data_IF_605110949756
#
_entry.id   IF_605110949756
#
_cell.length_a   1.000
_cell.length_b   1.000
_cell.length_c   1.000
_cell.angle_alpha   90.00
_cell.angle_beta   90.00
_cell.angle_gamma   90.00
#
_symmetry.space_group_name_H-M   'P 1'
#
loop_
_entity.id
_entity.type
_entity.pdbx_description
1 polymer ?
#
# COMPACT_ATOMS: atom_id res chain seq x y z
N UNK A 1 -16.87 40.01 9.29
CA UNK A 1 -16.51 38.89 9.65
C UNK A 1 -17.64 38.56 10.97
N UNK A 2 -18.40 36.78 10.42
CA UNK A 2 -19.16 36.66 11.54
C UNK A 2 -18.19 35.70 12.01
N UNK A 3 -18.52 36.10 13.48
CA UNK A 3 -17.34 35.23 14.80
C UNK A 3 -18.97 34.17 14.94
N UNK A 4 -18.72 33.13 15.02
CA UNK A 4 -19.35 32.15 15.01
C UNK A 4 -19.17 31.67 16.98
N UNK A 5 -20.19 32.05 17.64
CA UNK A 5 -19.62 31.40 19.50
C UNK A 5 -19.70 30.40 19.31
N UNK A 6 -18.69 29.42 19.45
CA UNK A 6 -19.06 27.71 20.05
C UNK A 6 -19.75 27.99 21.00
N UNK A 7 -20.82 26.94 20.66
CA UNK A 7 -20.90 26.31 21.79
C UNK A 7 -20.65 25.95 23.00
N UNK A 8 -21.12 26.52 24.37
CA UNK A 8 -19.85 26.07 25.81
C UNK A 8 -20.65 24.78 26.12
N UNK A 9 -21.91 24.45 25.82
CA UNK A 9 -22.24 23.17 25.99
C UNK A 9 -21.51 21.82 25.42
N UNK A 10 -21.44 22.40 23.82
CA UNK A 10 -20.44 21.51 22.93
C UNK A 10 -18.87 20.96 23.06
N UNK A 11 -18.32 22.23 23.80
CA UNK A 11 -16.79 22.34 24.23
C UNK A 11 -16.94 21.37 25.64
N UNK A 12 -17.87 21.29 26.31
CA UNK A 12 -17.90 20.38 27.64
C UNK A 12 -18.47 18.99 27.36
N UNK A 13 -18.85 18.70 26.33
CA UNK A 13 -18.91 17.32 26.37
C UNK A 13 -18.32 16.92 25.38
N UNK A 14 -16.94 17.52 24.45
CA UNK A 14 -16.16 16.91 23.50
C UNK A 14 -14.59 16.87 24.65
N UNK A 15 -14.92 18.22 25.87
CA UNK A 15 -13.57 17.67 26.54
C UNK A 15 -13.98 16.38 27.82
N UNK A 16 -14.90 15.95 28.19
CA UNK A 16 -15.43 15.26 28.71
C UNK A 16 -14.79 13.32 28.13
N UNK A 17 -15.44 13.32 26.80
CA UNK A 17 -14.97 12.37 25.78
C UNK A 17 -13.84 12.13 25.87
N UNK A 18 -13.05 13.38 26.07
CA UNK A 18 -11.59 13.43 25.04
C UNK A 18 -10.69 12.78 26.60
N UNK A 19 -11.10 13.42 28.03
CA UNK A 19 -10.81 12.34 29.17
C UNK A 19 -10.71 11.74 29.27
N UNK A 20 -11.82 10.86 28.94
CA UNK A 20 -12.27 9.26 28.89
C UNK A 20 -11.53 8.70 28.33
N UNK A 21 -11.25 8.89 26.59
CA UNK A 21 -10.04 8.28 25.93
C UNK A 21 -8.82 8.10 26.84
N UNK A 22 -8.47 9.23 27.35
CA UNK A 22 -6.83 9.74 27.72
C UNK A 22 -6.94 8.52 29.15
N UNK A 23 -8.11 8.17 29.99
CA UNK A 23 -8.08 7.21 30.85
C UNK A 23 -8.10 6.36 30.51
N UNK A 24 -8.65 5.92 29.55
CA UNK A 24 -8.93 4.25 28.87
C UNK A 24 -7.29 4.12 28.81
N UNK A 25 -6.62 4.43 27.70
CA UNK A 25 -5.60 4.59 27.18
C UNK A 25 -4.21 4.58 28.29
N UNK A 26 -4.28 5.74 28.93
CA UNK A 26 -3.82 5.23 30.63
C UNK A 26 -3.60 3.84 30.80
N UNK A 27 -4.79 3.52 31.08
CA UNK A 27 -5.00 2.23 32.17
C UNK A 27 -4.09 1.07 31.62
N UNK A 28 -4.19 1.32 29.25
CA UNK A 28 -3.38 0.44 28.18
C UNK A 28 -1.87 0.36 28.69
N UNK A 29 -1.07 1.94 29.28
CA UNK A 29 -0.06 1.58 29.42
C UNK A 29 0.04 1.35 30.75
N UNK A 30 -0.55 1.50 31.99
CA UNK A 30 -0.10 0.86 33.45
C UNK A 30 -0.04 -0.68 33.19
N UNK A 31 -1.06 -1.29 32.29
CA UNK A 31 -1.51 -2.81 32.39
C UNK A 31 -0.13 -3.42 31.64
N UNK A 32 0.46 -2.64 30.71
CA UNK A 32 1.73 -3.22 30.19
C UNK A 32 1.02 -3.77 28.55
N UNK A 33 -0.40 -3.35 28.63
CA UNK A 33 -1.31 -3.82 27.14
C UNK A 33 -0.72 -2.69 25.47
N UNK A 34 0.57 -2.69 25.89
CA UNK A 34 0.56 -1.11 24.82
C UNK A 34 0.50 -1.83 23.20
N UNK A 35 0.29 -1.69 22.03
CA UNK A 35 -0.24 -1.74 20.44
C UNK A 35 1.47 -1.48 20.21
N UNK A 36 2.50 -2.72 19.67
CA UNK A 36 3.79 -2.40 19.61
C UNK A 36 4.02 -1.71 18.03
N UNK A 37 2.90 -1.58 17.29
CA UNK A 37 3.05 -0.45 16.18
C UNK A 37 3.25 0.52 16.71
N UNK A 38 2.01 1.28 17.33
CA UNK A 38 2.28 1.88 17.98
C UNK A 38 2.97 3.04 19.01
N UNK A 39 3.42 1.89 19.98
CA UNK A 39 4.76 1.97 20.60
C UNK A 39 5.74 2.42 19.94
N UNK A 40 6.55 1.40 18.86
CA UNK A 40 7.51 1.49 17.61
C UNK A 40 8.00 2.97 17.56
N UNK A 41 6.29 3.48 17.00
CA UNK A 41 6.19 4.92 16.26
C UNK A 41 6.73 5.69 17.35
N UNK A 42 6.04 5.86 18.51
CA UNK A 42 6.35 6.73 19.81
C UNK A 42 7.95 6.80 20.00
N UNK A 43 8.47 5.68 20.20
CA UNK A 43 9.69 5.14 20.75
C UNK A 43 10.55 5.57 19.83
N UNK A 44 10.52 5.40 18.72
CA UNK A 44 11.42 6.29 17.30
C UNK A 44 11.49 7.71 17.19
N UNK A 45 9.92 8.15 17.74
CA UNK A 45 9.82 9.45 17.99
C UNK A 45 10.51 10.18 19.17
N UNK A 46 10.98 9.43 20.48
CA UNK A 46 11.51 10.02 21.43
C UNK A 46 12.80 9.63 21.65
N UNK A 47 13.10 9.21 20.13
CA UNK A 47 14.66 8.63 20.13
C UNK A 47 15.55 7.98 21.39
N UNK A 48 13.99 6.79 21.73
CA UNK A 48 14.36 6.02 22.81
C UNK A 48 14.02 5.97 24.02
N UNK A 49 13.80 7.50 23.91
CA UNK A 49 13.65 7.75 25.89
C UNK A 49 12.43 7.23 26.18
N UNK A 50 11.80 5.97 27.31
CA UNK A 50 10.82 5.25 27.18
C UNK A 50 9.70 6.14 27.75
N UNK A 51 10.03 7.70 28.94
CA UNK A 51 9.06 7.97 29.48
C UNK A 51 8.53 8.91 28.76
N UNK A 52 9.37 9.53 28.22
CA UNK A 52 8.79 10.75 26.54
C UNK A 52 7.85 9.61 25.71
N UNK A 53 8.52 8.24 25.48
CA UNK A 53 7.66 7.30 24.60
C UNK A 53 6.35 6.75 25.30
N UNK A 54 6.04 6.62 26.40
CA UNK A 54 4.83 6.74 27.07
C UNK A 54 3.85 7.87 26.92
N UNK A 55 4.46 9.00 27.03
CA UNK A 55 3.58 10.14 27.30
C UNK A 55 3.18 10.50 25.61
N UNK A 56 4.06 10.17 24.62
CA UNK A 56 3.92 10.05 23.12
C UNK A 56 2.52 8.83 22.34
N UNK A 57 2.73 8.17 23.39
CA UNK A 57 2.22 6.60 22.96
C UNK A 57 0.30 7.06 23.15
N UNK A 58 0.46 7.69 24.50
CA UNK A 58 -1.15 7.99 25.45
C UNK A 58 -1.87 8.92 23.69
N UNK A 59 -0.96 10.19 23.59
CA UNK A 59 -1.25 10.97 22.29
C UNK A 59 -1.69 10.34 20.94
N UNK A 60 -0.96 9.29 20.36
CA UNK A 60 -1.48 8.53 19.34
C UNK A 60 -2.15 7.22 19.20
N UNK A 61 -2.32 6.80 20.50
CA UNK A 61 -3.62 5.73 20.66
C UNK A 61 -4.79 6.60 20.90
N UNK A 62 -5.08 8.13 21.40
CA UNK A 62 -6.12 8.17 21.35
C UNK A 62 -6.56 9.00 20.36
N UNK A 63 -5.87 9.25 19.36
CA UNK A 63 -5.94 9.61 17.81
C UNK A 63 -6.13 8.37 17.38
N UNK A 64 -5.69 7.62 17.18
CA UNK A 64 -6.09 5.90 17.12
C UNK A 64 -7.55 5.46 17.04
N UNK A 65 -7.62 5.81 18.72
CA UNK A 65 -9.47 5.36 18.46
C UNK A 65 -9.84 6.28 18.40
N UNK A 66 -9.69 7.80 18.39
CA UNK A 66 -11.09 8.47 17.20
C UNK A 66 -11.06 8.39 15.96
N UNK A 67 -9.93 8.24 15.10
CA UNK A 67 -9.97 7.53 13.59
C UNK A 67 -10.37 6.75 13.47
N UNK A 68 -10.46 5.51 14.28
CA UNK A 68 -11.34 4.03 14.34
C UNK A 68 -12.86 4.69 14.20
N UNK A 69 -13.02 5.45 15.25
CA UNK A 69 -14.87 5.86 15.07
C UNK A 69 -14.98 6.13 13.78
N UNK A 70 -14.47 6.71 13.43
CA UNK A 70 -14.46 7.72 11.78
C UNK A 70 -14.65 6.80 10.68
N UNK A 71 -13.33 5.77 10.37
CA UNK A 71 -13.93 4.81 9.81
C UNK A 71 -14.86 4.39 9.82
N UNK A 72 -14.73 3.72 11.14
CA UNK A 72 -16.21 2.48 11.00
C UNK A 72 -17.80 3.20 10.65
N UNK A 73 -17.68 4.73 11.44
CA UNK A 73 -18.71 5.80 11.05
C UNK A 73 -18.96 5.43 8.89
N UNK A 74 -17.90 5.95 7.98
CA UNK A 74 -17.73 6.08 6.88
C UNK A 74 -18.19 4.27 6.14
N UNK A 75 -17.35 3.63 6.63
CA UNK A 75 -17.79 1.82 6.49
C UNK A 75 -18.89 1.68 6.30
N UNK A 76 -19.73 1.97 7.40
CA UNK A 76 -20.81 1.79 7.67
C UNK A 76 -21.82 2.36 6.33
N UNK A 77 -21.81 3.79 6.63
CA UNK A 77 -22.67 4.37 5.78
C UNK A 77 -22.60 3.75 4.02
N UNK A 78 -21.07 3.55 4.04
CA UNK A 78 -20.77 3.33 2.01
C UNK A 78 -21.54 2.11 1.97
N UNK A 79 -21.69 0.87 3.18
CA UNK A 79 -22.18 -0.56 3.17
C UNK A 79 -23.39 -0.48 2.67
N UNK A 80 -24.59 0.89 3.36
CA UNK A 80 -25.48 0.93 3.49
C UNK A 80 -26.04 1.39 1.90
N UNK A 81 -24.53 2.52 1.30
CA UNK A 81 -25.48 3.03 -0.01
C UNK A 81 -25.26 1.68 -0.77
N UNK A 82 -24.44 0.91 -0.76
CA UNK A 82 -24.01 -0.11 -2.33
C UNK A 82 -25.45 -1.17 -2.15
N UNK A 83 -25.86 -1.46 -0.64
CA UNK A 83 -26.69 -2.35 -0.69
C UNK A 83 -28.01 -1.73 -1.31
N UNK A 84 -28.49 -0.86 -1.63
CA UNK A 84 -29.75 -0.07 -2.16
C UNK A 84 -29.67 0.29 -3.53
N UNK A 85 -28.78 -0.24 -4.33
CA UNK A 85 -28.28 0.23 -5.93
C UNK A 85 -28.61 -1.29 -6.62
N UNK A 86 -28.16 -2.52 -5.70
CA UNK A 86 -28.42 -3.68 -6.47
C UNK A 86 -29.38 -4.13 -6.18
N UNK A 87 -30.56 -4.19 -6.41
CA UNK A 87 -32.17 -4.38 -6.34
C UNK A 87 -32.20 -5.19 -8.01
N UNK A 88 -32.18 -6.05 -8.10
CA UNK A 88 -31.94 -7.07 -9.20
C UNK A 88 -32.85 -7.20 -10.54
N UNK A 89 -32.88 -6.63 -11.39
CA UNK A 89 -33.57 -6.97 -12.46
C UNK A 89 -33.23 -8.23 -13.34
N UNK A 90 -33.97 -8.92 -13.19
CA UNK A 90 -34.15 -10.30 -13.55
C UNK A 90 -34.01 -10.12 -15.07
N UNK A 91 -32.73 -10.73 -15.67
CA UNK A 91 -33.00 -11.06 -17.18
C UNK A 91 -32.03 -12.38 -16.96
N UNK A 92 -32.51 -13.70 -17.42
CA UNK A 92 -32.60 -14.71 -17.55
C UNK A 92 -31.18 -14.78 -18.52
N UNK A 93 -30.09 -15.54 -18.44
CA UNK A 93 -29.55 -16.47 -20.20
C UNK A 93 -28.83 -18.07 -19.49
N UNK A 94 -29.60 -19.21 -19.11
CA UNK A 94 -29.19 -20.14 -19.01
C UNK A 94 -27.63 -20.55 -20.27
N UNK A 95 -26.60 -20.86 -20.12
CA UNK A 95 -26.19 -21.85 -20.90
C UNK A 95 -24.54 -22.52 -20.75
N UNK A 96 -24.47 -24.20 -20.62
CA UNK A 96 -23.02 -24.29 -20.50
C UNK A 96 -22.08 -23.87 -21.53
N UNK A 97 -20.37 -24.29 -20.20
CA UNK A 97 -19.58 -25.26 -21.33
C UNK A 97 -18.95 -25.94 -20.28
N UNK A 98 -19.18 -27.04 -20.95
CA UNK A 98 -18.31 -28.64 -20.07
C UNK A 98 -16.75 -28.43 -19.41
N UNK A 99 -17.09 -28.90 -18.38
CA UNK A 99 -15.95 -29.78 -17.81
C UNK A 99 -14.87 -30.50 -18.74
N UNK A 100 -13.23 -30.22 -18.77
CA UNK A 100 -12.33 -31.01 -19.31
C UNK A 100 -11.34 -31.24 -18.41
N UNK A 101 -11.13 -32.35 -17.58
CA UNK A 101 -10.18 -32.79 -17.06
C UNK A 101 -8.72 -33.27 -17.74
N UNK A 102 -7.80 -32.64 -17.50
CA UNK A 102 -6.60 -33.30 -17.79
C UNK A 102 -5.70 -32.91 -16.37
N UNK A 103 -4.70 -34.21 -16.18
CA UNK A 103 -3.87 -34.52 -14.91
C UNK A 103 -2.36 -34.71 -15.35
N UNK A 104 -1.60 -34.76 -15.02
CA UNK A 104 -0.45 -34.73 -14.73
C UNK A 104 1.13 -33.78 -15.11
N UNK A 105 1.83 -33.45 -14.34
CA UNK A 105 2.86 -33.64 -13.70
C UNK A 105 3.42 -33.26 -12.07
N UNK A 106 4.22 -34.44 -11.40
CA UNK A 106 4.79 -33.66 -10.29
C UNK A 106 5.63 -33.08 -10.62
N UNK A 107 5.69 -31.43 -9.35
CA UNK A 107 6.76 -31.15 -8.87
C UNK A 107 6.47 -30.89 -7.63
N UNK A 108 7.73 -31.30 -6.55
CA UNK A 108 8.07 -30.46 -5.61
C UNK A 108 6.84 -29.51 -4.54
N UNK A 109 6.19 -30.17 -3.86
CA UNK A 109 4.93 -29.46 -3.04
C UNK A 109 5.75 -29.12 -1.46
N UNK A 110 6.63 -27.58 -2.34
CA UNK A 110 6.07 -26.42 -0.88
C UNK A 110 4.82 -26.97 -0.51
N UNK A 111 4.37 -27.48 0.62
CA UNK A 111 3.30 -27.31 1.46
C UNK A 111 2.34 -26.55 1.36
N UNK A 112 1.78 -25.99 0.46
CA UNK A 112 1.01 -24.52 0.08
C UNK A 112 -0.22 -24.75 1.34
N UNK A 113 -0.21 -24.38 2.29
CA UNK A 113 -1.27 -24.54 3.40
C UNK A 113 -2.81 -23.64 2.58
N UNK A 114 -3.40 -24.63 1.87
CA UNK A 114 -5.40 -24.36 1.68
C UNK A 114 -5.85 -24.70 2.37
N UNK A 115 -6.30 -23.48 2.85
CA UNK A 115 -8.16 -23.00 3.60
C UNK A 115 -8.81 -23.40 2.47
N UNK A 116 -9.31 -24.63 3.50
CA UNK A 116 -10.73 -24.84 2.77
C UNK A 116 -12.11 -24.60 3.42
N UNK A 117 -12.74 -23.57 2.97
CA UNK A 117 -13.77 -22.64 3.12
C UNK A 117 -15.30 -23.01 2.32
N UNK A 118 -16.25 -22.71 3.54
CA UNK A 118 -17.37 -24.05 3.17
C UNK A 118 -18.50 -22.63 2.59
N UNK A 119 -19.10 -22.65 1.63
CA UNK A 119 -19.85 -21.70 0.61
C UNK A 119 -21.25 -22.17 1.70
N UNK A 120 -21.81 -20.94 2.83
CA UNK A 120 -22.79 -20.96 3.27
C UNK A 120 -23.99 -21.17 3.08
N UNK A 121 -24.46 -20.81 1.53
CA UNK A 121 -25.77 -21.22 0.57
C UNK A 121 -25.78 -22.58 -0.09
N UNK A 122 -24.71 -23.05 -0.65
CA UNK A 122 -24.49 -24.37 -1.91
C UNK A 122 -23.78 -25.21 -0.95
N UNK A 123 -22.96 -25.28 -0.14
CA UNK A 123 -22.11 -26.01 0.97
C UNK A 123 -20.79 -26.71 0.05
N UNK A 124 -20.76 -26.13 -0.90
CA UNK A 124 -19.76 -25.93 -1.74
C UNK A 124 -18.62 -25.60 -1.36
N UNK A 125 -16.89 -26.75 -1.21
CA UNK A 125 -15.80 -26.31 -0.90
C UNK A 125 -14.98 -25.79 -1.57
N UNK A 126 -14.50 -24.69 -1.07
CA UNK A 126 -13.84 -23.42 -1.88
C UNK A 126 -12.47 -23.44 -1.53
N UNK A 127 -11.11 -24.14 -2.33
CA UNK A 127 -9.91 -23.89 -2.19
C UNK A 127 -9.23 -22.34 -2.13
N UNK A 128 -9.09 -21.54 -1.39
CA UNK A 128 -8.45 -20.09 -1.46
C UNK A 128 -6.96 -20.60 -1.00
N UNK A 129 -6.10 -20.52 -2.28
CA UNK A 129 -4.71 -20.19 -2.03
C UNK A 129 -4.34 -19.07 -1.13
N UNK A 130 -4.50 -18.98 0.41
CA UNK A 130 -4.09 -18.13 1.00
C UNK A 130 -2.28 -18.19 0.73
N UNK A 131 -1.40 -17.88 -0.21
CA UNK A 131 -0.38 -17.58 -0.21
C UNK A 131 -0.15 -16.62 -0.52
N UNK A 132 -0.23 -15.57 0.64
CA UNK A 132 -0.32 -14.40 0.30
C UNK A 132 1.00 -13.53 -0.28
N UNK A 133 0.57 -12.04 -0.83
CA UNK A 133 1.36 -11.83 -1.86
C UNK A 133 3.10 -12.00 -1.53
N UNK A 134 3.39 -12.97 -2.58
CA UNK A 134 4.80 -12.94 -2.15
C UNK A 134 5.73 -11.73 -1.47
N UNK A 135 6.27 -12.00 -0.26
CA UNK A 135 7.35 -10.89 0.19
C UNK A 135 8.17 -10.03 -0.78
N UNK A 136 8.68 -10.35 -1.85
CA UNK A 136 8.79 -9.74 -2.62
C UNK A 136 7.96 -8.58 -3.77
N UNK A 137 6.89 -9.22 -3.44
CA UNK A 137 5.95 -8.06 -4.20
C UNK A 137 5.29 -6.81 -2.85
N UNK A 138 5.92 -7.09 -1.89
CA UNK A 138 5.40 -6.17 -0.75
C UNK A 138 6.51 -5.29 -0.82
N UNK A 139 7.69 -5.82 -0.71
CA UNK A 139 8.82 -5.07 -0.45
C UNK A 139 8.69 -4.15 -1.89
N UNK A 140 8.62 -4.42 -3.48
CA UNK A 140 8.74 -3.68 -4.08
C UNK A 140 7.29 -2.46 -4.53
N UNK A 141 6.23 -2.80 -3.25
CA UNK A 141 4.97 -2.05 -3.44
C UNK A 141 5.03 -0.96 -2.18
N UNK A 142 6.59 -1.05 -1.89
CA UNK A 142 6.79 0.18 -0.30
C UNK A 142 6.67 1.36 -1.13
N UNK A 143 6.54 2.48 -0.35
CA UNK A 143 6.54 3.96 -0.69
C UNK A 143 8.19 4.27 -0.98
N UNK A 144 8.93 3.74 -0.21
CA UNK A 144 10.61 3.67 -0.84
C UNK A 144 10.78 3.48 -2.32
N UNK A 145 10.39 2.04 -3.16
CA UNK A 145 10.60 1.95 -4.01
C UNK A 145 9.67 2.65 -5.30
N UNK A 146 8.63 3.15 -5.04
CA UNK A 146 8.25 4.29 -5.37
C UNK A 146 9.24 5.56 -5.56
N UNK A 147 9.64 5.78 -4.65
CA UNK A 147 10.52 7.05 -4.51
C UNK A 147 12.02 7.21 -5.01
N UNK A 148 12.29 5.97 -5.31
CA UNK A 148 13.47 6.10 -5.56
C UNK A 148 13.74 5.49 -7.10
N UNK A 149 12.29 5.07 -7.97
CA UNK A 149 12.13 4.67 -9.23
C UNK A 149 12.02 6.34 -9.82
N UNK A 150 11.07 7.25 -8.88
CA UNK A 150 11.15 8.89 -9.52
C UNK A 150 12.48 9.07 -9.55
N UNK A 151 13.43 9.14 -8.50
CA UNK A 151 14.72 9.55 -8.46
C UNK A 151 15.69 9.37 -9.07
N UNK A 152 15.30 8.06 -10.02
CA UNK A 152 16.31 7.26 -10.99
C UNK A 152 15.70 7.89 -12.36
N UNK A 153 14.20 7.91 -12.66
CA UNK A 153 13.76 8.61 -13.31
C UNK A 153 14.21 10.26 -13.77
N UNK A 154 14.04 11.14 -12.68
CA UNK A 154 14.69 12.35 -12.56
C UNK A 154 16.19 12.25 -12.80
N UNK A 155 17.09 11.09 -12.69
CA UNK A 155 18.44 11.48 -13.31
C UNK A 155 18.44 10.99 -14.53
N UNK A 156 17.67 10.26 -15.13
CA UNK A 156 17.29 10.35 -16.64
C UNK A 156 17.32 11.25 -17.67
N UNK A 157 15.94 11.90 -17.00
CA UNK A 157 15.70 12.79 -17.55
C UNK A 157 17.15 14.32 -17.64
N UNK A 158 17.63 14.50 -16.81
CA UNK A 158 18.31 15.11 -16.11
C UNK A 158 19.45 15.26 -17.40
N UNK A 159 19.76 13.68 -17.53
CA UNK A 159 21.50 13.27 -18.47
C UNK A 159 20.55 13.87 -19.40
N UNK A 160 19.60 13.04 -20.05
CA UNK A 160 19.15 13.66 -21.39
C UNK A 160 19.11 15.05 -22.00
N UNK A 161 18.34 15.58 -20.69
CA UNK A 161 18.64 16.77 -21.47
C UNK A 161 19.97 17.65 -20.98
N UNK A 162 21.15 17.40 -20.07
CA UNK A 162 22.28 17.96 -20.42
C UNK A 162 22.90 17.65 -22.07
N UNK A 163 22.56 15.94 -22.44
CA UNK A 163 22.84 16.07 -23.45
C UNK A 163 22.36 16.30 -24.77
N UNK A 164 21.01 16.95 -24.82
CA UNK A 164 20.14 17.86 -26.11
C UNK A 164 20.84 19.32 -25.61
N UNK A 165 21.43 19.97 -24.58
CA UNK A 165 22.58 21.46 -24.16
C UNK A 165 23.25 21.24 -24.88
N UNK A 166 23.87 20.21 -24.86
CA UNK A 166 25.39 19.44 -25.20
C UNK A 166 25.67 20.02 -26.81
N UNK A 167 24.06 18.73 -27.29
CA UNK A 167 24.43 18.76 -29.09
C UNK A 167 24.06 20.03 -29.74
N UNK A 168 23.77 21.27 -28.90
CA UNK A 168 23.11 22.43 -29.63
C UNK A 168 24.10 23.44 -29.46
N UNK A 169 25.44 23.41 -29.07
CA UNK A 169 26.40 24.36 -29.20
C UNK A 169 26.33 25.46 -27.96
N UNK A 170 25.46 25.55 -27.13
CA UNK A 170 24.98 26.67 -26.30
C UNK A 170 25.83 26.32 -24.78
N UNK A 171 26.82 27.66 -25.21
CA UNK A 171 27.16 28.02 -23.81
C UNK A 171 26.70 28.80 -22.89
N UNK A 172 25.99 28.41 -21.73
CA UNK A 172 25.52 29.03 -20.76
C UNK A 172 25.21 28.43 -19.64
N UNK A 173 26.27 28.93 -18.56
CA UNK A 173 26.51 28.52 -17.51
C UNK A 173 24.68 28.07 -16.50
N UNK A 174 24.85 27.68 -15.60
CA UNK A 174 25.17 28.21 -14.41
C UNK A 174 25.83 26.46 -13.43
N UNK A 175 25.71 25.39 -13.54
CA UNK A 175 25.88 24.06 -12.93
C UNK A 175 27.19 23.48 -12.51
N UNK A 176 28.34 24.27 -13.04
CA UNK A 176 29.55 23.70 -12.65
C UNK A 176 29.98 23.88 -10.80
N UNK A 177 29.31 24.69 -10.26
CA UNK A 177 29.39 24.23 -8.85
C UNK A 177 28.88 22.93 -8.57
N UNK A 178 27.25 23.24 -8.46
CA UNK A 178 26.40 21.93 -8.21
C UNK A 178 27.60 20.66 -8.88
N UNK A 179 28.01 20.68 -10.32
CA UNK A 179 28.54 19.43 -10.71
C UNK A 179 29.76 19.32 -9.31
N UNK A 180 30.77 20.29 -8.81
CA UNK A 180 31.82 19.86 -8.62
C UNK A 180 31.64 18.87 -7.10
N UNK A 181 29.92 20.01 -6.65
CA UNK A 181 29.91 19.40 -5.37
C UNK A 181 29.06 17.85 -4.88
N UNK A 182 28.58 17.18 -6.23
CA UNK A 182 28.12 16.13 -5.97
C UNK A 182 28.90 14.82 -7.30
N UNK A 183 30.11 15.35 -7.94
CA UNK A 183 30.74 14.59 -8.93
C UNK A 183 32.12 14.36 -8.30
N UNK A 184 32.71 15.08 -6.83
CA UNK A 184 33.78 14.59 -6.27
C UNK A 184 33.96 13.19 -5.85
N UNK A 185 33.25 12.42 -6.26
CA UNK A 185 33.59 11.13 -5.97
C UNK A 185 34.22 10.23 -6.92
N UNK A 186 33.46 10.30 -8.56
CA UNK A 186 34.08 9.46 -9.52
C UNK A 186 34.48 10.13 -10.57
N UNK A 187 35.78 10.25 -10.97
CA UNK A 187 36.57 10.66 -11.68
C UNK A 187 36.35 9.30 -13.02
N UNK A 188 35.09 9.70 -14.08
CA UNK A 188 34.61 9.39 -14.87
C UNK A 188 34.97 9.89 -16.38
N UNK A 189 35.51 10.86 -16.39
CA UNK A 189 35.66 11.42 -17.95
C UNK A 189 36.94 11.13 -18.93
N UNK A 190 37.28 10.25 -18.24
CA UNK A 190 38.02 9.34 -19.19
C UNK A 190 37.61 8.42 -19.99
N UNK A 191 36.21 7.80 -19.48
CA UNK A 191 35.97 6.71 -20.11
C UNK A 191 34.84 7.24 -20.97
N UNK A 192 35.42 7.17 -22.23
CA UNK A 192 35.11 8.04 -23.88
C UNK A 192 33.42 7.20 -23.63
N UNK A 193 32.68 7.95 -24.90
CA UNK A 193 31.30 7.93 -25.29
C UNK A 193 30.29 6.63 -25.30
N UNK A 194 31.55 5.41 -25.13
CA UNK A 194 30.73 3.98 -25.09
C UNK A 194 30.17 4.11 -23.64
N UNK A 195 30.64 4.54 -22.64
CA UNK A 195 30.59 4.03 -21.15
C UNK A 195 29.10 4.56 -21.03
N UNK A 196 28.49 5.87 -21.45
CA UNK A 196 27.38 6.72 -21.36
C UNK A 196 26.22 5.49 -22.16
N UNK A 197 26.57 5.26 -23.29
CA UNK A 197 25.67 4.38 -24.06
C UNK A 197 25.47 2.77 -23.61
N UNK A 198 26.48 2.66 -22.76
CA UNK A 198 26.26 1.26 -21.78
C UNK A 198 25.41 1.44 -20.64
N UNK A 199 25.24 2.23 -19.84
CA UNK A 199 24.58 2.94 -18.54
C UNK A 199 23.37 2.84 -19.40
N UNK A 200 22.71 3.73 -20.03
CA UNK A 200 21.53 3.73 -20.70
C UNK A 200 21.67 2.74 -21.49
N UNK A 201 21.87 1.66 -21.90
CA UNK A 201 21.19 0.48 -21.58
C UNK A 201 21.45 -0.37 -20.65
N UNK A 202 22.08 -0.15 -19.59
CA UNK A 202 21.65 -0.80 -18.24
C UNK A 202 19.86 -0.51 -17.47
N UNK A 203 20.17 1.30 -17.53
CA UNK A 203 18.89 1.67 -16.99
C UNK A 203 17.37 1.00 -17.38
N UNK A 204 17.51 1.10 -19.37
CA UNK A 204 16.68 0.83 -20.18
C UNK A 204 16.04 -0.85 -19.76
N UNK A 205 17.20 -1.73 -19.29
CA UNK A 205 17.32 -3.01 -19.01
C UNK A 205 16.25 -3.18 -17.53
N UNK A 206 16.65 -2.17 -16.47
CA UNK A 206 15.87 -1.87 -15.90
C UNK A 206 14.42 -1.49 -15.86
N UNK A 207 14.52 -0.70 -16.18
CA UNK A 207 13.00 0.18 -16.81
C UNK A 207 11.99 -0.95 -17.42
N UNK A 208 12.80 -1.63 -18.56
CA UNK A 208 11.82 -2.80 -18.81
C UNK A 208 11.35 -4.08 -17.63
N UNK A 209 12.78 -4.21 -17.19
CA UNK A 209 12.16 -5.25 -15.72
C UNK A 209 11.46 -4.65 -14.76
N UNK A 210 11.39 -3.45 -14.84
CA UNK A 210 10.32 -3.14 -13.94
C UNK A 210 8.88 -2.73 -14.70
N UNK A 211 8.63 -2.25 -15.63
CA UNK A 211 7.34 -2.73 -16.65
C UNK A 211 6.56 -3.96 -16.10
N UNK A 212 7.63 -5.06 -16.87
CA UNK A 212 6.96 -6.05 -16.85
C UNK A 212 6.50 -6.66 -15.55
N UNK A 213 7.41 -6.66 -14.13
CA UNK A 213 6.67 -7.04 -13.32
C UNK A 213 5.25 -5.91 -12.90
N UNK A 214 5.42 -5.07 -13.01
CA UNK A 214 4.18 -4.08 -12.98
C UNK A 214 3.08 -4.75 -13.74
N UNK A 215 3.21 -4.96 -14.65
CA UNK A 215 2.52 -5.24 -15.71
C UNK A 215 1.64 -7.05 -15.16
N UNK A 216 2.46 -7.59 -14.69
CA UNK A 216 2.01 -8.97 -14.36
C UNK A 216 1.37 -8.82 -12.79
N UNK A 217 1.83 -8.00 -11.86
CA UNK A 217 1.00 -7.75 -11.17
C UNK A 217 -0.56 -7.13 -11.28
N UNK A 218 -0.70 -6.23 -12.15
CA UNK A 218 -2.11 -5.50 -12.67
C UNK A 218 -2.86 -7.05 -12.92
N UNK A 219 -2.49 -8.15 -13.35
CA UNK A 219 -3.62 -9.02 -13.72
C UNK A 219 -3.66 -9.93 -12.66
N UNK A 220 -2.57 -9.38 -11.29
CA UNK A 220 -2.73 -10.63 -10.24
C UNK A 220 -3.86 -9.89 -9.61
N UNK A 221 -3.75 -8.34 -9.22
CA UNK A 221 -4.60 -7.65 -8.53
C UNK A 221 -6.25 -7.61 -9.14
N UNK A 222 -6.29 -7.59 -10.12
CA UNK A 222 -7.78 -7.92 -10.83
C UNK A 222 -8.40 -9.16 -10.41
N UNK A 223 -7.68 -9.97 -10.21
CA UNK A 223 -8.16 -11.41 -9.78
C UNK A 223 -8.69 -11.14 -8.54
N UNK A 224 -7.61 -10.73 -7.77
CA UNK A 224 -7.90 -11.00 -6.30
C UNK A 224 -8.97 -9.74 -5.80
N UNK A 225 -9.52 -8.42 -6.36
CA UNK A 225 -10.76 -7.65 -6.57
C UNK A 225 -11.75 -8.12 -7.17
N UNK A 226 -11.67 -9.22 -8.67
CA UNK A 226 -12.66 -9.57 -8.93
C UNK A 226 -13.60 -10.98 -8.34
N UNK A 227 -13.70 -10.31 -7.02
CA UNK A 227 -15.22 -11.52 -6.49
C UNK A 227 -14.62 -12.18 -5.73
N UNK A 228 -14.86 -12.18 -4.27
CA UNK A 228 -15.21 -13.40 -3.04
C UNK A 228 -16.72 -13.83 -4.02
N UNK A 229 -16.94 -14.18 -5.28
CA UNK A 229 -18.35 -14.69 -5.55
C UNK A 229 -18.24 -16.24 -5.65
N UNK A 230 -18.98 -16.75 -4.89
CA UNK A 230 -19.05 -18.24 -4.88
C UNK A 230 -19.67 -18.92 -6.81
N UNK A 231 -18.54 -19.21 -7.43
CA UNK A 231 -19.06 -19.69 -9.10
C UNK A 231 -20.31 -20.55 -9.02
N UNK A 232 -20.52 -20.71 -8.02
CA UNK A 232 -21.58 -21.78 -7.86
C UNK A 232 -23.20 -20.82 -7.43
N UNK A 233 -22.92 -20.37 -7.01
CA UNK A 233 -24.46 -19.33 -6.09
C UNK A 233 -23.99 -17.69 -6.10
N UNK A 234 -23.18 -17.14 -6.67
CA UNK A 234 -22.98 -15.68 -6.64
C UNK A 234 -23.04 -15.30 -5.42
N UNK A 235 -22.68 -15.98 -4.07
CA UNK A 235 -22.76 -15.40 -2.89
C UNK A 235 -21.50 -14.47 -2.81
N UNK A 236 -21.81 -13.41 -2.15
CA UNK A 236 -20.18 -12.60 -1.57
C UNK A 236 -19.94 -13.02 -0.41
N UNK A 237 -18.62 -13.47 -0.43
CA UNK A 237 -18.06 -14.21 0.88
C UNK A 237 -17.66 -12.71 1.85
N UNK A 238 -18.02 -12.94 2.66
CA UNK A 238 -17.13 -11.59 3.52
C UNK A 238 -16.13 -12.12 4.11
N UNK A 239 -15.06 -11.16 4.30
CA UNK A 239 -13.81 -11.24 5.54
C UNK A 239 -14.07 -12.19 6.68
N UNK A 240 -14.77 -12.05 6.97
CA UNK A 240 -14.96 -12.65 8.17
C UNK A 240 -15.17 -14.31 8.54
N UNK A 241 -15.33 -14.74 7.28
CA UNK A 241 -15.38 -16.66 6.65
C UNK A 241 -14.23 -16.84 6.17
N UNK A 242 -12.86 -16.16 5.88
CA UNK A 242 -12.24 -16.52 5.33
C UNK A 242 -10.72 -16.05 6.49
#
# INVERSE_FOLDING_TARGET
MKFFKKDPFGESIQRMEETELFEIVTKEVMNEEVIAGIWGKAFADTEGDEQKAKALYIRYRVQDLKDRVIVATELGEQLNYQNQETAPNNHANTSRTQTRANSGSGQSRNEVRVSVVHCPKCKNEITIDTSGPSFISFVLYSRGTRFLFWILLGGIVYEALDFLVYAEGFTVNPFTFLKRLFWGYLRLDELGPGYAALQLVMYLVLLFSFYKASAALGKTHNKLSASFLCSDCGAHLTSAQV
#
